data_IF_385984471896
#
_entry.id   IF_385984471896
#
_cell.length_a   1.000
_cell.length_b   1.000
_cell.length_c   1.000
_cell.angle_alpha   90.00
_cell.angle_beta   90.00
_cell.angle_gamma   90.00
#
_symmetry.space_group_name_H-M   'P 1'
#
loop_
_entity.id
_entity.type
_entity.pdbx_description
1 polymer ?
#
# COMPACT_ATOMS: atom_id res chain seq x y z
N UNK A 1 -34.69 44.64 -2.27
CA UNK A 1 -34.27 44.72 -3.90
C UNK A 1 -35.13 43.74 -4.51
N UNK A 2 -35.97 43.00 -5.09
CA UNK A 2 -36.21 42.13 -5.25
C UNK A 2 -35.76 41.94 -7.32
N UNK A 3 -35.21 40.65 -7.24
CA UNK A 3 -35.14 40.31 -8.65
C UNK A 3 -36.14 39.19 -9.28
N UNK A 4 -36.99 39.80 -9.84
CA UNK A 4 -38.07 38.75 -11.01
C UNK A 4 -37.09 37.48 -11.67
N UNK A 5 -37.32 36.49 -11.78
CA UNK A 5 -36.80 35.46 -12.79
C UNK A 5 -37.93 35.46 -13.28
N UNK A 6 -38.29 35.94 -15.13
CA UNK A 6 -39.54 35.39 -15.92
C UNK A 6 -38.42 34.30 -16.61
N UNK A 7 -39.70 33.14 -16.41
CA UNK A 7 -39.94 32.07 -17.08
C UNK A 7 -40.01 32.29 -18.61
N UNK A 8 -39.38 31.06 -19.65
CA UNK A 8 -39.39 31.65 -21.06
C UNK A 8 -39.50 30.34 -21.90
N UNK A 9 -40.71 29.68 -22.38
CA UNK A 9 -41.09 28.51 -22.66
C UNK A 9 -40.30 28.67 -24.25
N UNK A 10 -39.49 27.80 -24.77
CA UNK A 10 -38.90 27.45 -26.25
C UNK A 10 -39.44 26.02 -26.47
N UNK A 11 -40.82 25.72 -27.39
CA UNK A 11 -40.57 24.77 -27.46
C UNK A 11 -40.13 24.46 -28.81
N UNK A 12 -39.54 23.36 -29.29
CA UNK A 12 -39.68 23.42 -31.25
C UNK A 12 -39.15 21.54 -30.92
N UNK A 13 -40.02 21.11 -31.76
CA UNK A 13 -40.03 19.54 -31.78
C UNK A 13 -38.98 19.60 -32.83
N UNK A 14 -37.85 18.36 -32.60
CA UNK A 14 -37.53 17.91 -34.16
C UNK A 14 -37.98 16.46 -33.96
N UNK A 15 -38.38 16.37 -35.16
CA UNK A 15 -38.61 15.38 -36.15
C UNK A 15 -37.77 14.09 -35.85
N UNK A 16 -38.16 12.40 -34.94
CA UNK A 16 -37.07 11.89 -35.59
C UNK A 16 -37.32 10.51 -37.26
N UNK A 17 -36.75 10.93 -37.85
CA UNK A 17 -36.76 10.20 -39.23
C UNK A 17 -35.85 8.94 -39.00
N UNK A 18 -35.95 7.95 -38.63
CA UNK A 18 -35.20 6.53 -38.33
C UNK A 18 -34.73 6.07 -39.85
N UNK A 19 -33.69 6.29 -40.20
CA UNK A 19 -33.27 5.67 -41.02
C UNK A 19 -32.78 4.46 -40.62
N UNK A 20 -33.55 3.29 -41.21
CA UNK A 20 -33.04 2.07 -41.31
C UNK A 20 -32.12 1.37 -41.76
N UNK A 21 -30.93 1.55 -41.93
CA UNK A 21 -30.09 0.37 -42.30
C UNK A 21 -29.99 -1.01 -42.31
N UNK A 22 -30.92 -1.58 -43.35
CA UNK A 22 -30.47 -2.99 -43.49
C UNK A 22 -29.52 -3.38 -44.06
N UNK A 23 -28.05 -3.56 -43.59
CA UNK A 23 -26.98 -3.91 -43.85
C UNK A 23 -26.08 -5.36 -42.88
N UNK A 24 -26.91 -6.68 -43.41
CA UNK A 24 -25.78 -7.70 -42.53
C UNK A 24 -24.38 -7.81 -43.00
N UNK A 25 -23.52 -7.72 -42.19
CA UNK A 25 -22.18 -8.06 -42.64
C UNK A 25 -21.74 -7.54 -41.33
N UNK A 26 -21.88 -9.50 -40.68
CA UNK A 26 -20.35 -9.75 -39.39
C UNK A 26 -19.02 -9.49 -39.85
N UNK A 27 -18.65 -8.60 -39.10
CA UNK A 27 -18.02 -8.29 -38.59
C UNK A 27 -17.46 -7.56 -37.46
N UNK A 28 -17.89 -8.32 -35.97
CA UNK A 28 -17.39 -7.82 -34.46
C UNK A 28 -15.80 -7.68 -34.69
N UNK A 29 -15.95 -6.41 -35.37
CA UNK A 29 -14.31 -6.17 -34.92
C UNK A 29 -14.69 -5.57 -33.95
N UNK A 30 -13.94 -6.35 -32.50
CA UNK A 30 -14.00 -5.81 -31.06
C UNK A 30 -12.85 -4.73 -31.38
N UNK A 31 -13.42 -3.18 -31.16
CA UNK A 31 -12.88 -2.45 -31.20
C UNK A 31 -12.01 -2.65 -29.22
N UNK A 32 -10.95 -2.94 -29.28
CA UNK A 32 -10.24 -2.97 -28.08
C UNK A 32 -10.75 -1.49 -27.62
N UNK A 33 -11.59 -0.84 -26.63
CA UNK A 33 -11.35 0.64 -26.26
C UNK A 33 -10.07 0.62 -25.76
N UNK A 34 -9.26 1.61 -26.50
CA UNK A 34 -8.29 2.01 -25.61
C UNK A 34 -8.71 3.28 -24.97
N UNK A 35 -8.30 3.38 -23.88
CA UNK A 35 -8.54 4.45 -22.67
C UNK A 35 -7.08 5.35 -22.27
N UNK A 36 -7.27 6.42 -22.16
CA UNK A 36 -6.25 7.61 -21.83
C UNK A 36 -6.39 7.56 -20.61
N UNK A 37 -5.31 7.54 -20.13
CA UNK A 37 -5.10 8.05 -18.62
C UNK A 37 -4.33 9.17 -18.78
N UNK A 38 -4.84 10.25 -17.81
CA UNK A 38 -3.98 11.64 -17.37
C UNK A 38 -3.45 11.33 -15.97
N UNK A 39 -2.24 11.23 -16.06
CA UNK A 39 -1.90 11.00 -14.33
C UNK A 39 -1.19 11.81 -13.89
N UNK A 40 -1.29 12.31 -12.62
CA UNK A 40 -0.48 13.75 -12.20
C UNK A 40 1.05 13.61 -12.51
N UNK A 41 1.61 12.09 -12.29
CA UNK A 41 2.75 11.92 -11.93
C UNK A 41 3.75 11.38 -13.54
N UNK A 42 3.17 10.75 -14.24
CA UNK A 42 3.51 9.83 -15.28
C UNK A 42 3.20 10.94 -16.61
N UNK A 43 1.94 11.59 -16.57
CA UNK A 43 1.97 12.32 -17.63
C UNK A 43 0.29 11.49 -18.21
N UNK A 44 0.16 11.36 -19.49
CA UNK A 44 -0.72 10.49 -20.26
C UNK A 44 -0.17 9.63 -20.78
N UNK A 45 -0.45 8.37 -20.43
CA UNK A 45 -0.68 7.45 -20.92
C UNK A 45 -1.84 6.39 -21.61
N UNK A 46 -1.78 5.14 -22.06
CA UNK A 46 -2.95 4.61 -22.52
C UNK A 46 -2.71 3.39 -21.93
N UNK A 47 -4.11 2.77 -21.96
CA UNK A 47 -4.51 1.28 -20.88
C UNK A 47 -5.65 0.57 -22.06
N UNK A 48 -5.16 -0.39 -22.49
CA UNK A 48 -5.89 -1.34 -23.86
C UNK A 48 -6.00 -2.69 -22.74
N UNK A 49 -6.58 -3.52 -24.05
CA UNK A 49 -6.54 -5.37 -23.61
C UNK A 49 -6.82 -5.42 -22.07
N UNK A 50 -6.24 -6.64 -21.61
CA UNK A 50 -6.88 -7.05 -20.53
C UNK A 50 -6.89 -5.84 -19.24
N UNK A 51 -6.33 -4.98 -18.96
CA UNK A 51 -5.81 -3.78 -18.40
C UNK A 51 -7.00 -3.12 -18.11
N UNK A 52 -7.81 -2.88 -19.27
CA UNK A 52 -8.82 -1.91 -19.53
C UNK A 52 -9.85 -2.56 -18.75
N UNK A 53 -10.60 -3.93 -19.00
CA UNK A 53 -11.41 -5.31 -18.73
C UNK A 53 -11.36 -4.67 -16.88
N UNK A 54 -10.06 -5.29 -16.26
CA UNK A 54 -9.73 -4.66 -15.34
C UNK A 54 -10.11 -3.84 -14.56
N UNK A 55 -9.64 -2.58 -15.10
CA UNK A 55 -10.44 -1.32 -14.61
C UNK A 55 -11.93 -1.34 -13.94
N UNK A 56 -12.54 -1.56 -14.68
CA UNK A 56 -14.03 -2.03 -14.61
C UNK A 56 -14.63 -2.69 -13.47
N UNK A 57 -13.69 -3.48 -13.25
CA UNK A 57 -14.27 -4.41 -11.84
C UNK A 57 -14.41 -3.67 -10.42
N UNK A 58 -14.99 -4.28 -9.37
CA UNK A 58 -15.67 -4.01 -8.18
C UNK A 58 -13.81 -3.72 -7.48
N UNK A 59 -13.28 -4.87 -7.41
CA UNK A 59 -11.79 -4.82 -6.69
C UNK A 59 -11.19 -3.20 -7.01
N UNK A 60 -10.85 -3.22 -8.49
CA UNK A 60 -9.98 -2.08 -8.68
C UNK A 60 -10.91 -0.78 -8.39
N UNK A 61 -12.51 -0.35 -8.48
CA UNK A 61 -12.91 0.68 -8.36
C UNK A 61 -12.75 0.99 -6.71
N UNK A 62 -12.94 -0.20 -5.83
CA UNK A 62 -13.04 0.22 -4.73
C UNK A 62 -11.33 0.65 -4.22
N UNK A 63 -10.66 0.50 -4.35
CA UNK A 63 -9.20 1.07 -4.25
C UNK A 63 -9.09 2.52 -4.51
N UNK A 64 -10.29 3.39 -5.56
CA UNK A 64 -10.31 4.88 -5.85
C UNK A 64 -10.85 5.20 -4.64
N UNK A 65 -11.35 4.36 -3.35
CA UNK A 65 -12.00 4.84 -2.42
C UNK A 65 -11.31 4.60 -1.30
N UNK A 66 -9.64 4.22 -1.33
CA UNK A 66 -8.80 4.04 0.05
C UNK A 66 -7.78 4.64 -0.36
N UNK A 67 -6.97 5.67 0.69
CA UNK A 67 -5.84 6.70 0.55
C UNK A 67 -4.78 5.42 0.44
N UNK A 68 -3.86 6.14 -0.24
CA UNK A 68 -2.56 5.40 0.14
C UNK A 68 -1.93 5.82 1.29
N UNK A 69 -1.77 6.86 1.68
CA UNK A 69 -1.17 7.27 2.47
C UNK A 69 -2.31 7.65 3.85
N UNK A 70 -2.99 6.67 3.88
CA UNK A 70 -4.35 6.48 5.11
C UNK A 70 -4.47 8.23 5.35
N UNK A 71 -3.85 8.69 7.17
CA UNK A 71 -4.36 9.78 7.64
C UNK A 71 -3.04 10.55 7.47
N UNK A 72 -2.28 10.55 6.59
CA UNK A 72 -0.57 11.45 6.38
C UNK A 72 -1.46 12.75 6.19
N UNK A 73 -3.00 12.94 5.35
CA UNK A 73 -2.70 14.39 4.71
C UNK A 73 -3.35 14.99 6.10
N UNK A 74 -3.26 14.49 7.26
CA UNK A 74 -3.90 16.05 8.83
C UNK A 74 -2.82 16.23 9.01
N UNK A 75 -1.14 15.97 8.61
CA UNK A 75 -0.12 16.40 8.24
C UNK A 75 0.10 17.33 7.16
N UNK A 76 0.11 16.72 6.04
CA UNK A 76 0.81 16.52 4.45
C UNK A 76 -0.61 16.64 3.91
N UNK A 77 -1.25 18.31 3.73
CA UNK A 77 -2.62 18.08 3.45
C UNK A 77 -3.08 18.18 1.68
N UNK A 78 -1.89 17.71 0.74
CA UNK A 78 -2.06 16.99 -0.68
C UNK A 78 -1.86 15.95 -0.59
N UNK A 79 -1.94 14.94 0.29
CA UNK A 79 -1.95 13.45 0.75
C UNK A 79 -3.34 12.54 0.29
N UNK A 80 -3.72 13.16 -0.45
CA UNK A 80 -4.78 12.31 -0.47
C UNK A 80 -4.86 11.44 -2.21
N UNK A 81 -4.28 10.85 -2.89
CA UNK A 81 -4.29 10.26 -3.42
C UNK A 81 -4.29 8.79 -3.48
N UNK A 82 -5.08 8.35 -3.71
CA UNK A 82 -5.69 6.78 -3.68
C UNK A 82 -4.86 5.32 -4.12
N UNK A 83 -5.16 4.23 -3.91
CA UNK A 83 -4.42 3.18 -4.01
C UNK A 83 -4.70 2.69 -5.59
N UNK A 84 -5.73 3.24 -6.19
CA UNK A 84 -6.11 3.35 -7.70
C UNK A 84 -5.32 4.00 -8.58
N UNK A 85 -5.18 5.32 -8.43
CA UNK A 85 -3.95 6.13 -8.97
C UNK A 85 -2.55 5.35 -9.28
N UNK A 86 -1.92 4.81 -7.21
CA UNK A 86 -0.72 4.18 -7.81
C UNK A 86 -0.67 2.75 -8.64
N UNK A 87 -1.93 1.75 -8.64
CA UNK A 87 -2.06 0.97 -9.13
C UNK A 87 -1.67 1.00 -10.62
N UNK A 88 -2.22 2.53 -11.05
CA UNK A 88 -2.37 2.48 -12.59
C UNK A 88 -0.78 2.72 -12.57
N UNK A 89 -0.14 3.89 -11.93
CA UNK A 89 1.21 4.31 -12.17
C UNK A 89 1.61 2.81 -11.89
N UNK A 90 1.85 2.11 -10.92
CA UNK A 90 2.59 1.02 -11.39
C UNK A 90 2.65 -0.12 -12.12
N UNK A 91 1.53 -0.13 -12.96
CA UNK A 91 1.51 -1.21 -14.14
C UNK A 91 1.84 -0.19 -14.80
N UNK A 92 1.69 1.35 -15.56
CA UNK A 92 2.51 1.84 -16.65
C UNK A 92 4.32 1.70 -16.04
N UNK A 93 4.55 2.06 -15.04
CA UNK A 93 5.91 2.17 -14.53
C UNK A 93 6.68 0.35 -15.47
N UNK A 94 5.42 -0.64 -14.79
CA UNK A 94 5.78 -1.79 -15.15
C UNK A 94 6.35 -2.64 -16.59
N UNK A 95 5.29 -1.96 -17.50
CA UNK A 95 6.14 -2.19 -18.88
C UNK A 95 6.74 -1.10 -19.12
N UNK A 96 7.41 0.29 -18.68
CA UNK A 96 8.15 0.76 -19.04
C UNK A 96 9.61 -0.01 -18.72
N UNK A 97 9.57 -1.09 -17.64
CA UNK A 97 10.65 -2.14 -17.16
C UNK A 97 10.61 -3.03 -17.92
N UNK A 98 9.69 -3.92 -18.33
CA UNK A 98 9.49 -5.14 -18.92
C UNK A 98 10.01 -4.06 -20.43
N UNK A 99 9.46 -3.75 -21.31
CA UNK A 99 9.76 -3.17 -22.71
C UNK A 99 11.49 -2.63 -22.54
N UNK A 100 12.04 -2.36 -21.67
CA UNK A 100 13.41 -1.82 -21.42
C UNK A 100 13.86 -3.27 -21.47
N UNK A 101 13.55 -4.27 -20.62
CA UNK A 101 14.19 -5.88 -20.37
C UNK A 101 14.11 -6.92 -21.95
N UNK A 102 13.47 -6.06 -22.82
CA UNK A 102 12.77 -6.69 -24.08
C UNK A 102 11.48 -7.83 -23.81
N UNK A 103 10.69 -7.89 -23.12
CA UNK A 103 9.75 -8.48 -22.92
C UNK A 103 8.66 -8.03 -23.35
N UNK A 104 7.94 -8.59 -24.45
CA UNK A 104 6.45 -8.21 -25.54
C UNK A 104 5.30 -9.29 -25.37
N UNK A 105 4.64 -8.77 -26.05
CA UNK A 105 3.46 -9.26 -26.24
C UNK A 105 2.71 -10.02 -24.27
N UNK A 106 2.19 -11.23 -24.54
CA UNK A 106 2.13 -11.90 -23.29
C UNK A 106 2.97 -11.71 -22.25
N UNK A 107 4.21 -11.60 -22.13
CA UNK A 107 4.97 -11.28 -20.95
C UNK A 107 4.26 -9.79 -20.23
N UNK A 108 4.93 -9.01 -21.40
CA UNK A 108 4.57 -7.50 -21.13
C UNK A 108 3.42 -7.32 -20.21
N UNK A 109 1.83 -7.98 -20.88
CA UNK A 109 0.80 -7.94 -20.51
C UNK A 109 0.66 -8.61 -19.31
N UNK A 110 1.43 -9.89 -18.73
CA UNK A 110 1.23 -10.54 -17.50
C UNK A 110 1.53 -9.38 -16.68
N UNK A 111 3.25 -8.84 -16.36
CA UNK A 111 3.91 -8.11 -15.78
C UNK A 111 2.88 -7.25 -15.63
N UNK A 112 2.29 -6.13 -16.25
CA UNK A 112 1.27 -5.10 -16.12
C UNK A 112 0.23 -5.11 -15.59
N UNK A 113 -0.62 -6.19 -15.90
CA UNK A 113 -1.48 -7.15 -14.79
C UNK A 113 -1.08 -7.17 -13.45
N UNK A 114 -0.14 -7.79 -13.51
CA UNK A 114 0.32 -8.28 -12.04
C UNK A 114 0.95 -7.08 -11.38
N UNK A 115 1.48 -5.73 -12.02
CA UNK A 115 1.59 -4.31 -11.30
C UNK A 115 0.48 -4.14 -11.14
N UNK A 116 -0.68 -4.23 -11.61
CA UNK A 116 -2.01 -3.49 -11.81
C UNK A 116 -2.98 -4.07 -10.46
N UNK A 117 -2.81 -5.16 -10.15
CA UNK A 117 -3.47 -6.11 -9.18
C UNK A 117 -2.57 -5.94 -7.75
N UNK A 118 -1.75 -5.83 -7.52
CA UNK A 118 -0.30 -6.22 -6.59
C UNK A 118 -1.25 -5.88 -5.59
N UNK A 119 -1.75 -4.55 -5.25
CA UNK A 119 -2.37 -4.04 -3.84
C UNK A 119 -4.42 -4.14 -3.94
N UNK A 120 -4.62 -5.01 -4.52
CA UNK A 120 -6.08 -5.44 -4.78
C UNK A 120 -6.72 -5.74 -3.49
N UNK A 121 -5.73 -6.38 -2.73
CA UNK A 121 -6.41 -6.91 -1.66
C UNK A 121 -6.18 -5.81 -0.32
N UNK A 122 -5.77 -4.97 -0.57
CA UNK A 122 -5.66 -3.89 0.69
C UNK A 122 -7.11 -3.13 0.82
N UNK A 123 -7.29 -3.10 2.31
CA UNK A 123 -8.57 -2.60 2.58
C UNK A 123 -8.63 -1.29 3.40
N UNK A 124 -9.03 -0.34 3.76
CA UNK A 124 -9.21 1.08 4.34
C UNK A 124 -7.69 0.74 5.37
N UNK A 125 -7.16 1.53 5.55
CA UNK A 125 -5.89 2.25 6.43
C UNK A 125 -5.08 1.04 6.51
N UNK A 126 -4.79 0.28 5.83
CA UNK A 126 -4.47 -0.95 5.90
C UNK A 126 -2.91 -1.29 6.57
N UNK A 127 -2.28 -0.09 6.03
CA UNK A 127 -0.66 -0.38 6.84
C UNK A 127 -0.87 0.12 8.32
N UNK A 128 -2.22 0.48 8.80
CA UNK A 128 -2.89 1.12 10.43
C UNK A 128 -3.31 0.28 11.08
N UNK A 129 -4.26 -0.58 10.35
CA UNK A 129 -4.95 -1.91 10.78
C UNK A 129 -4.82 -3.13 10.50
N UNK A 130 -3.43 -3.54 9.79
CA UNK A 130 -2.60 -4.52 9.17
C UNK A 130 -2.55 -5.40 10.41
N UNK A 131 -2.43 -5.49 12.01
CA UNK A 131 -2.00 -5.92 12.85
C UNK A 131 -3.49 -6.35 13.65
N UNK A 132 -4.19 -5.48 13.15
CA UNK A 132 -5.87 -6.09 13.82
C UNK A 132 -6.12 -7.10 12.62
N UNK A 133 -5.95 -7.10 11.03
CA UNK A 133 -6.44 -7.84 10.67
C UNK A 133 -5.48 -9.32 10.59
N UNK A 134 -4.24 -9.28 10.69
CA UNK A 134 -3.59 -10.23 11.07
C UNK A 134 -4.00 -11.06 12.84
N UNK A 135 -4.06 -10.26 13.89
CA UNK A 135 -4.66 -10.86 14.87
C UNK A 135 -6.06 -11.99 15.36
N UNK A 136 -7.00 -10.78 14.66
CA UNK A 136 -8.57 -11.51 14.30
C UNK A 136 -8.71 -12.62 13.38
N UNK A 137 -7.91 -12.69 12.15
CA UNK A 137 -8.06 -13.99 10.96
C UNK A 137 -6.82 -14.15 10.48
N UNK A 138 -5.47 -13.88 10.54
CA UNK A 138 -4.69 -14.73 10.25
C UNK A 138 -3.89 -14.20 8.85
N UNK A 139 -4.49 -13.52 8.25
CA UNK A 139 -4.91 -12.51 6.92
C UNK A 139 -4.39 -11.74 6.78
N UNK A 140 -3.28 -11.56 6.05
CA UNK A 140 -2.33 -10.30 5.11
C UNK A 140 -2.77 -10.01 3.69
N UNK A 141 -3.08 -9.00 3.85
CA UNK A 141 -3.47 -8.22 2.29
C UNK A 141 -2.87 -9.13 1.19
N UNK A 142 -1.35 -9.66 1.29
CA UNK A 142 -1.32 -10.67 0.03
C UNK A 142 -1.67 -11.81 0.03
N UNK A 143 -2.10 -12.48 0.78
CA UNK A 143 -3.16 -13.74 0.69
C UNK A 143 -4.39 -12.80 -0.07
N UNK A 144 -5.01 -11.95 0.79
CA UNK A 144 -6.32 -11.64 -0.24
C UNK A 144 -6.37 -11.25 -1.69
N UNK A 145 -5.28 -10.53 -1.89
CA UNK A 145 -4.53 -10.08 -3.48
C UNK A 145 -4.70 -11.49 -3.91
N UNK A 146 -4.17 -12.68 -3.42
CA UNK A 146 -3.99 -13.88 -4.38
C UNK A 146 -5.53 -14.54 -4.16
N UNK A 147 -6.05 -14.41 -3.76
CA UNK A 147 -7.55 -15.14 -3.32
C UNK A 147 -8.28 -14.37 -4.27
N UNK A 148 -8.43 -13.25 -4.58
CA UNK A 148 -9.23 -12.10 -5.48
C UNK A 148 -8.68 -12.70 -6.71
N UNK A 149 -7.20 -12.56 -7.32
CA UNK A 149 -6.90 -12.96 -8.56
C UNK A 149 -7.02 -14.70 -8.75
N UNK A 150 -7.46 -15.53 -7.66
CA UNK A 150 -7.49 -16.44 -8.26
C UNK A 150 -9.42 -16.98 -8.11
N UNK A 151 -9.80 -16.02 -7.50
CA UNK A 151 -11.55 -16.17 -7.34
C UNK A 151 -12.12 -17.18 -6.04
N UNK A 152 -11.10 -16.95 -5.08
CA UNK A 152 -11.49 -17.39 -3.62
C UNK A 152 -12.02 -16.15 -2.92
N UNK A 153 -11.65 -14.97 -3.32
CA UNK A 153 -12.17 -14.05 -2.20
C UNK A 153 -12.50 -13.08 -3.44
N UNK A 154 -13.81 -12.59 -2.74
CA UNK A 154 -14.79 -11.46 -3.53
C UNK A 154 -15.05 -10.27 -2.28
N UNK A 155 -15.21 -8.94 -2.96
CA UNK A 155 -15.03 -7.56 -2.51
C UNK A 155 -16.58 -7.43 -2.14
N UNK A 156 -17.34 -7.61 -3.13
CA UNK A 156 -18.62 -7.15 -2.86
C UNK A 156 -19.49 -7.91 -1.10
N UNK A 157 -19.62 -6.89 -0.94
CA UNK A 157 -20.70 -7.68 0.61
C UNK A 157 -21.58 -8.39 0.06
N UNK A 158 -22.77 -9.48 0.62
CA UNK A 158 -23.74 -9.76 0.52
C UNK A 158 -25.14 -8.62 0.56
N UNK A 159 -25.70 -8.86 -0.77
CA UNK A 159 -26.65 -7.44 -1.38
C UNK A 159 -26.11 -6.66 -2.26
N UNK A 160 -25.00 -6.84 -2.26
CA UNK A 160 -24.07 -5.48 -3.47
C UNK A 160 -24.22 -6.10 -4.78
N UNK A 161 -24.54 -7.56 -4.93
CA UNK A 161 -24.13 -8.21 -6.14
C UNK A 161 -25.30 -7.59 -7.26
N UNK A 162 -26.24 -6.99 -6.75
CA UNK A 162 -27.05 -6.72 -8.01
C UNK A 162 -27.19 -5.35 -7.67
N UNK A 163 -25.94 -4.62 -7.43
CA UNK A 163 -25.66 -2.87 -7.86
C UNK A 163 -24.35 -3.34 -9.12
N UNK A 164 -24.15 -4.48 -9.50
CA UNK A 164 -22.67 -4.84 -10.88
C UNK A 164 -23.44 -5.83 -11.71
N UNK A 165 -24.59 -5.79 -12.10
CA UNK A 165 -24.91 -7.07 -13.00
C UNK A 165 -23.82 -7.10 -14.53
N UNK A 166 -23.69 -8.47 -14.39
CA UNK A 166 -22.85 -8.87 -15.72
C UNK A 166 -21.71 -8.31 -15.25
N UNK A 167 -21.16 -8.93 -14.13
CA UNK A 167 -19.73 -8.64 -13.62
C UNK A 167 -19.09 -9.85 -14.10
N UNK A 168 -18.09 -9.48 -14.07
CA UNK A 168 -16.71 -10.88 -14.73
C UNK A 168 -15.73 -10.71 -13.58
N UNK A 169 -15.15 -11.68 -13.04
CA UNK A 169 -14.51 -11.73 -11.88
C UNK A 169 -13.10 -11.41 -12.79
N UNK A 170 -12.43 -11.49 -11.82
CA UNK A 170 -10.73 -10.91 -11.90
C UNK A 170 -10.12 -12.07 -12.71
N UNK A 171 -10.03 -13.69 -12.02
CA UNK A 171 -9.81 -14.52 -13.09
C UNK A 171 -10.28 -14.45 -14.36
N UNK A 172 -12.08 -14.84 -14.45
CA UNK A 172 -12.51 -14.57 -15.89
C UNK A 172 -11.85 -13.58 -16.91
N UNK A 173 -12.14 -12.41 -16.29
CA UNK A 173 -10.94 -11.89 -17.59
C UNK A 173 -9.44 -12.11 -18.09
N UNK A 174 -8.58 -12.59 -16.54
CA UNK A 174 -7.30 -13.00 -17.10
C UNK A 174 -7.11 -13.95 -18.57
N UNK A 175 -8.28 -15.05 -17.89
CA UNK A 175 -8.32 -16.84 -18.77
C UNK A 175 -8.70 -15.75 -20.14
N UNK A 176 -9.74 -15.22 -20.28
CA UNK A 176 -9.84 -14.47 -21.90
C UNK A 176 -9.51 -13.54 -22.27
N UNK A 177 -8.08 -13.28 -21.65
CA UNK A 177 -7.15 -12.86 -22.22
C UNK A 177 -6.28 -13.60 -22.11
N UNK A 178 -5.95 -14.75 -22.52
CA UNK A 178 -4.99 -16.08 -22.47
C UNK A 178 -3.98 -15.70 -21.24
N UNK A 179 -4.52 -15.51 -20.24
CA UNK A 179 -3.24 -15.05 -18.60
C UNK A 179 -3.66 -15.66 -17.93
N UNK A 180 -2.83 -16.85 -17.27
CA UNK A 180 -2.67 -17.39 -16.46
C UNK A 180 -3.09 -16.85 -15.07
N UNK A 181 -4.05 -16.79 -14.08
CA UNK A 181 -4.26 -16.27 -12.62
C UNK A 181 -3.26 -16.74 -11.54
N UNK A 182 -2.73 -18.03 -11.76
CA UNK A 182 -1.79 -18.39 -10.82
C UNK A 182 -0.23 -18.04 -11.11
N UNK A 183 -0.05 -17.66 -12.58
CA UNK A 183 1.36 -16.58 -12.85
C UNK A 183 1.37 -15.68 -12.38
N UNK A 184 -0.19 -14.76 -12.73
CA UNK A 184 -0.20 -13.27 -11.94
C UNK A 184 -0.31 -13.61 -10.14
N UNK A 185 -0.79 -14.21 -9.68
CA UNK A 185 -0.59 -14.78 -8.54
C UNK A 185 1.00 -14.56 -7.56
N UNK A 186 1.68 -15.57 -8.88
CA UNK A 186 2.46 -16.50 -8.54
C UNK A 186 4.21 -14.65 -8.24
N UNK A 187 3.57 -13.72 -9.63
CA UNK A 187 4.43 -12.93 -9.67
C UNK A 187 4.14 -12.27 -8.53
N UNK A 188 3.10 -11.56 -8.00
CA UNK A 188 2.93 -10.87 -6.98
C UNK A 188 3.39 -11.30 -5.60
N UNK A 189 3.29 -12.25 -5.42
CA UNK A 189 3.68 -13.51 -4.23
C UNK A 189 5.36 -12.98 -4.17
N UNK A 190 6.53 -12.65 -5.17
CA UNK A 190 7.88 -12.67 -5.25
C UNK A 190 8.39 -13.93 -5.25
N UNK A 191 9.60 -14.08 -5.95
CA UNK A 191 10.25 -15.25 -5.66
C UNK A 191 10.92 -15.98 -4.79
N UNK A 192 11.22 -15.52 -3.76
CA UNK A 192 11.18 -15.43 -2.44
C UNK A 192 10.51 -15.43 -1.09
N UNK A 193 9.29 -15.82 -1.38
CA UNK A 193 8.09 -16.12 -0.94
C UNK A 193 8.55 -17.59 -0.34
N UNK A 194 8.64 -17.66 1.03
CA UNK A 194 8.87 -19.06 2.16
C UNK A 194 7.39 -18.73 2.50
N UNK A 195 6.66 -19.96 2.17
CA UNK A 195 5.45 -20.27 2.41
C UNK A 195 5.10 -20.19 3.56
N UNK A 196 4.14 -19.07 4.29
CA UNK A 196 3.51 -19.81 5.63
C UNK A 196 2.74 -20.91 5.77
N UNK A 197 3.40 -21.34 7.08
CA UNK A 197 3.43 -22.85 6.94
C UNK A 197 1.91 -23.33 7.38
N UNK A 198 0.92 -22.61 6.39
CA UNK A 198 -0.66 -22.93 7.02
C UNK A 198 -0.95 -23.87 5.23
N UNK A 199 -0.34 -23.82 4.31
CA UNK A 199 -0.46 -23.82 2.80
C UNK A 199 0.48 -25.33 2.11
N UNK A 200 1.42 -25.89 3.16
CA UNK A 200 1.81 -27.04 2.70
C UNK A 200 1.25 -27.75 2.30
N UNK A 201 0.01 -28.26 2.09
CA UNK A 201 -0.89 -29.12 1.58
C UNK A 201 -1.45 -28.82 0.07
N UNK A 202 -0.86 -27.42 -0.38
CA UNK A 202 -1.61 -27.36 -1.63
C UNK A 202 -0.48 -27.54 -2.76
N UNK A 203 1.22 -27.22 -2.13
CA UNK A 203 2.24 -27.17 -2.98
C UNK A 203 2.83 -28.75 -3.06
N UNK A 204 1.82 -29.98 -2.59
CA UNK A 204 2.94 -31.46 -3.18
C UNK A 204 2.72 -31.76 -4.60
N UNK A 205 1.97 -30.78 -5.29
CA UNK A 205 1.57 -31.19 -6.81
C UNK A 205 2.33 -30.36 -8.31
N UNK A 206 2.73 -29.15 -7.60
CA UNK A 206 3.62 -28.39 -8.50
C UNK A 206 4.61 -27.53 -7.84
N UNK A 207 6.11 -28.06 -7.96
CA UNK A 207 7.29 -27.47 -7.65
C UNK A 207 6.85 -26.58 -9.09
N UNK A 208 6.75 -25.74 -9.12
CA UNK A 208 6.89 -24.53 -9.98
C UNK A 208 8.61 -23.97 -9.96
N UNK A 209 9.55 -25.11 -10.87
CA UNK A 209 10.60 -24.53 -10.85
C UNK A 209 10.35 -22.93 -11.92
N UNK A 210 10.59 -21.48 -11.19
CA UNK A 210 10.60 -20.46 -11.46
C UNK A 210 11.89 -20.76 -12.89
N UNK A 211 11.70 -20.49 -13.88
CA UNK A 211 12.11 -20.62 -15.11
C UNK A 211 12.74 -19.04 -14.54
N UNK A 212 14.36 -18.95 -15.48
CA UNK A 212 14.54 -17.45 -15.27
C UNK A 212 13.69 -16.27 -15.42
N UNK A 213 13.25 -16.52 -17.02
CA UNK A 213 12.31 -15.11 -17.09
C UNK A 213 11.14 -14.34 -16.20
N UNK A 214 11.03 -16.48 -15.40
CA UNK A 214 9.72 -16.07 -14.31
C UNK A 214 10.25 -14.73 -13.21
N UNK A 215 11.42 -15.19 -12.48
CA UNK A 215 12.33 -14.71 -11.89
C UNK A 215 12.53 -12.92 -12.00
N UNK A 216 12.56 -13.01 -13.39
CA UNK A 216 12.86 -11.68 -13.78
C UNK A 216 11.39 -10.78 -13.56
N UNK A 217 10.06 -11.83 -14.13
CA UNK A 217 9.03 -10.60 -14.12
C UNK A 217 9.06 -10.36 -12.63
N UNK A 218 8.91 -11.57 -11.82
CA UNK A 218 8.75 -11.24 -10.30
C UNK A 218 9.40 -10.16 -9.32
N UNK A 219 10.87 -9.98 -10.43
CA UNK A 219 11.34 -8.84 -9.54
C UNK A 219 11.34 -7.52 -10.32
N UNK A 220 10.34 -7.22 -11.25
CA UNK A 220 10.02 -6.31 -11.39
C UNK A 220 8.53 -5.56 -10.34
N UNK A 221 8.12 -6.58 -10.27
CA UNK A 221 7.39 -6.49 -9.09
C UNK A 221 7.20 -6.35 -7.39
N UNK A 222 8.44 -7.05 -6.75
CA UNK A 222 9.01 -7.59 -6.01
C UNK A 222 10.71 -7.34 -5.89
N UNK A 223 11.39 -6.35 -6.22
CA UNK A 223 12.12 -6.54 -6.81
C UNK A 223 13.32 -5.22 -5.56
N UNK A 224 14.52 -5.26 -5.62
CA UNK A 224 15.28 -4.10 -5.19
C UNK A 224 15.39 -3.09 -5.51
N UNK A 225 14.74 -3.09 -7.29
CA UNK A 225 14.09 -1.98 -8.32
C UNK A 225 13.35 -2.51 -8.68
N UNK A 226 12.14 -1.99 -8.24
CA UNK A 226 10.87 -2.69 -8.53
C UNK A 226 9.83 -1.22 -9.02
N UNK A 227 8.90 -1.50 -10.01
CA UNK A 227 7.72 -0.75 -10.27
C UNK A 227 7.29 0.35 -9.24
N UNK A 228 6.58 -0.54 -8.54
CA UNK A 228 5.78 -0.27 -6.98
C UNK A 228 6.82 0.83 -6.15
N UNK A 229 8.21 0.58 -5.72
CA UNK A 229 9.23 1.93 -5.20
C UNK A 229 9.05 3.23 -5.74
N UNK A 230 9.33 2.81 -7.82
CA UNK A 230 9.59 4.11 -8.33
C UNK A 230 8.25 4.78 -8.42
N UNK A 231 6.70 4.18 -8.62
CA UNK A 231 5.49 4.85 -8.64
C UNK A 231 5.72 5.55 -7.15
N UNK A 232 5.49 4.70 -5.93
CA UNK A 232 4.83 5.82 -4.94
C UNK A 232 6.22 6.12 -4.27
N UNK A 233 7.64 6.25 -4.60
CA UNK A 233 8.50 7.80 -4.46
C UNK A 233 7.91 8.89 -5.01
N UNK A 234 7.49 9.13 -6.47
CA UNK A 234 7.41 9.74 -6.94
C UNK A 234 6.14 10.54 -6.84
N UNK A 235 5.19 9.22 -6.59
CA UNK A 235 3.73 9.64 -6.00
C UNK A 235 4.02 10.32 -4.84
N UNK A 236 4.33 9.84 -4.20
CA UNK A 236 4.41 10.29 -2.61
C UNK A 236 5.24 11.84 -2.18
N UNK A 237 5.89 11.79 -2.74
CA UNK A 237 6.65 13.12 -2.83
C UNK A 237 6.18 14.24 -3.60
N UNK A 238 4.92 13.93 -4.90
CA UNK A 238 4.37 14.67 -5.54
C UNK A 238 2.87 15.53 -4.65
N UNK A 239 2.21 14.40 -3.76
CA UNK A 239 1.35 14.95 -3.23
C UNK A 239 1.50 15.00 -1.84
N UNK A 240 2.70 14.71 -1.22
CA UNK A 240 3.06 15.19 -0.14
C UNK A 240 3.55 16.90 0.46
N UNK A 241 4.19 17.12 -0.95
CA UNK A 241 4.81 18.06 -0.81
C UNK A 241 6.59 17.92 -0.92
N UNK A 242 6.74 17.01 0.03
CA UNK A 242 8.30 16.58 -0.09
C UNK A 242 9.05 16.32 -0.89
N UNK A 243 10.22 17.08 -1.07
CA UNK A 243 10.91 16.70 -2.90
C UNK A 243 11.87 15.87 -2.60
N UNK A 244 11.92 15.16 -1.66
CA UNK A 244 12.98 13.93 -1.62
C UNK A 244 12.81 12.42 -2.54
N UNK A 245 11.48 12.42 -2.94
CA UNK A 245 11.17 11.06 -3.93
C UNK A 245 11.27 11.65 -5.03
N UNK A 246 11.83 12.87 -5.33
CA UNK A 246 12.08 12.77 -6.91
C UNK A 246 13.56 12.25 -7.42
N UNK A 247 13.23 11.27 -8.59
CA UNK A 247 14.36 10.57 -8.73
C UNK A 247 14.54 10.06 -10.19
N UNK A 248 15.49 9.90 -10.68
CA UNK A 248 15.88 9.86 -12.11
C UNK A 248 15.31 8.35 -12.68
N UNK A 249 13.98 8.42 -12.39
CA UNK A 249 13.67 6.89 -12.80
C UNK A 249 13.88 6.54 -14.48
N UNK A 250 13.80 7.33 -15.11
CA UNK A 250 13.72 7.00 -16.64
C UNK A 250 15.33 6.18 -17.30
N UNK A 251 16.44 7.30 -16.28
CA UNK A 251 17.53 6.44 -16.57
C UNK A 251 17.73 5.15 -15.57
N UNK A 252 17.02 4.86 -14.88
CA UNK A 252 17.22 4.01 -13.97
C UNK A 252 16.85 2.79 -14.90
N UNK A 253 15.85 2.91 -15.02
CA UNK A 253 14.73 2.17 -16.39
C UNK A 253 16.00 1.66 -17.54
N UNK A 254 16.04 2.51 -18.01
CA UNK A 254 17.17 2.29 -19.06
C UNK A 254 18.24 1.76 -19.44
N UNK A 255 18.67 1.53 -18.08
CA UNK A 255 20.02 0.82 -17.47
C UNK A 255 19.74 -0.31 -16.64
N UNK A 256 18.73 -0.72 -16.81
CA UNK A 256 18.15 -1.92 -16.23
C UNK A 256 18.48 -3.28 -17.22
N UNK A 257 18.96 -4.56 -16.75
CA UNK A 257 19.61 -5.66 -17.38
C UNK A 257 18.63 -6.64 -16.74
N UNK A 258 18.74 -7.93 -16.78
CA UNK A 258 18.11 -9.53 -16.78
C UNK A 258 19.73 -10.04 -16.43
N UNK A 259 19.52 -10.68 -15.49
CA UNK A 259 21.20 -11.69 -15.62
C UNK A 259 21.16 -12.61 -14.73
N UNK A 260 20.80 -13.85 -15.03
CA UNK A 260 20.32 -14.80 -14.17
C UNK A 260 19.17 -15.49 -13.60
N UNK A 261 18.18 -14.58 -14.15
CA UNK A 261 16.65 -14.36 -13.59
C UNK A 261 16.67 -12.87 -12.67
N UNK A 262 17.79 -12.44 -11.97
CA UNK A 262 17.68 -10.88 -11.47
C UNK A 262 17.68 -10.15 -12.31
N UNK A 263 17.43 -9.12 -11.33
CA UNK A 263 17.83 -7.61 -12.36
C UNK A 263 18.74 -6.95 -11.39
N UNK A 264 19.74 -6.58 -12.37
CA UNK A 264 20.75 -5.96 -12.70
C UNK A 264 20.53 -3.96 -13.39
N UNK A 265 22.14 -3.47 -13.24
CA UNK A 265 21.76 -2.13 -13.12
C UNK A 265 23.18 -2.36 -14.22
N UNK A 266 22.91 -1.63 -14.99
CA UNK A 266 24.24 -1.16 -16.06
C UNK A 266 25.03 -0.11 -15.33
N UNK A 267 26.40 -0.05 -14.98
CA UNK A 267 27.58 1.24 -14.44
C UNK A 267 26.76 2.70 -14.51
N UNK A 268 26.23 2.65 -15.70
CA UNK A 268 25.86 4.54 -16.12
C UNK A 268 24.58 4.44 -15.90
N UNK A 269 24.04 3.52 -14.89
CA UNK A 269 22.56 3.76 -14.36
C UNK A 269 22.92 4.08 -12.27
N UNK A 270 24.15 3.86 -12.70
CA UNK A 270 24.44 4.01 -10.84
C UNK A 270 24.19 5.51 -10.19
N UNK A 271 24.40 6.45 -11.15
CA UNK A 271 23.77 7.89 -10.34
C UNK A 271 22.38 7.35 -10.30
N UNK A 272 21.70 7.09 -11.00
CA UNK A 272 19.86 6.81 -11.13
C UNK A 272 19.86 5.87 -9.69
N UNK A 273 20.55 4.91 -9.71
CA UNK A 273 20.37 4.51 -8.41
C UNK A 273 20.75 4.69 -7.17
N UNK A 274 21.42 5.50 -7.19
CA UNK A 274 22.28 6.20 -5.53
C UNK A 274 21.09 7.15 -5.74
N UNK A 275 20.59 7.63 -5.96
CA UNK A 275 19.68 9.00 -6.47
C UNK A 275 17.99 8.13 -5.43
N UNK A 276 17.93 7.39 -6.09
CA UNK A 276 16.66 6.41 -5.97
C UNK A 276 16.69 5.92 -3.95
N UNK A 277 17.68 5.00 -4.08
CA UNK A 277 18.04 5.08 -2.82
C UNK A 277 18.04 5.58 -1.38
N UNK A 278 18.77 6.45 -1.84
CA UNK A 278 18.73 7.76 -0.66
C UNK A 278 17.46 8.69 -0.67
N UNK A 279 16.50 8.87 -1.71
CA UNK A 279 15.37 9.41 -2.08
C UNK A 279 14.50 8.59 -0.81
N UNK A 280 14.36 7.04 -1.23
CA UNK A 280 13.43 5.59 -0.65
C UNK A 280 14.07 6.57 1.45
N UNK A 281 15.33 6.09 1.51
CA UNK A 281 15.76 6.54 2.59
C UNK A 281 15.52 7.75 3.44
N UNK A 282 14.97 9.15 2.45
CA UNK A 282 14.55 10.14 3.23
C UNK A 282 13.32 10.27 3.17
N UNK A 283 12.47 9.81 2.00
CA UNK A 283 10.51 9.73 2.35
C UNK A 283 10.56 8.99 3.33
N UNK A 284 11.05 7.90 3.80
CA UNK A 284 10.71 6.97 5.24
C UNK A 284 10.34 7.66 6.34
N UNK A 285 11.76 8.54 6.56
CA UNK A 285 11.96 9.27 7.74
C UNK A 285 11.08 10.97 7.73
N UNK A 286 11.19 11.50 6.51
CA UNK A 286 10.07 12.81 6.26
C UNK A 286 8.66 12.51 6.49
N UNK A 287 8.05 11.41 5.83
CA UNK A 287 6.89 11.06 5.46
C UNK A 287 6.28 9.86 6.44
N UNK A 288 6.95 8.17 6.28
CA UNK A 288 6.22 7.40 6.38
C UNK A 288 6.12 7.17 7.66
N UNK A 289 7.28 7.85 9.03
CA UNK A 289 7.77 7.52 9.92
C UNK A 289 7.38 8.97 10.43
N UNK A 290 6.51 9.73 9.96
CA UNK A 290 6.37 10.94 10.44
C UNK A 290 5.73 11.05 12.08
N UNK A 291 6.60 11.73 12.94
CA UNK A 291 5.32 11.07 14.02
C UNK A 291 4.26 11.57 14.55
N UNK A 292 3.75 12.56 13.78
CA UNK A 292 1.98 13.27 13.89
C UNK A 292 1.36 12.31 13.20
N UNK A 293 1.63 11.61 11.84
CA UNK A 293 1.38 10.85 10.82
C UNK A 293 0.94 9.33 12.12
N UNK A 294 1.74 8.90 12.80
CA UNK A 294 2.05 7.30 13.80
C UNK A 294 0.98 8.23 14.71
N UNK A 295 0.70 9.24 15.44
CA UNK A 295 0.24 9.11 16.21
C UNK A 295 -1.45 9.35 15.70
N UNK A 296 -1.78 9.68 14.42
CA UNK A 296 -3.11 9.81 13.92
C UNK A 296 -3.30 8.19 13.77
N UNK A 297 -2.28 7.66 13.06
CA UNK A 297 -2.63 6.15 12.98
C UNK A 297 -3.05 5.14 14.44
N UNK A 298 -2.29 5.71 14.96
CA UNK A 298 -2.35 4.91 16.50
C UNK A 298 -3.37 5.28 17.24
N UNK A 299 -4.15 6.91 16.74
CA UNK A 299 -5.50 6.85 17.29
C UNK A 299 -6.99 6.03 16.82
N UNK A 300 -6.63 6.34 15.70
CA UNK A 300 -7.44 4.85 14.42
C UNK A 300 -7.75 3.88 15.30
N UNK A 301 -6.31 3.22 15.12
CA UNK A 301 -5.82 1.81 16.25
C UNK A 301 -7.01 1.52 16.72
N UNK A 302 -6.45 1.81 17.97
CA UNK A 302 -7.27 2.02 19.08
C UNK A 302 -9.10 2.51 19.21
N UNK A 303 -9.65 3.21 18.49
CA UNK A 303 -11.04 3.13 17.81
C UNK A 303 -11.10 1.90 17.09
N UNK A 304 -10.25 1.17 16.47
CA UNK A 304 -11.06 0.27 15.57
C UNK A 304 -10.81 -1.24 17.20
N UNK A 305 -9.90 -1.19 17.50
CA UNK A 305 -9.73 -2.44 18.81
C UNK A 305 -11.10 -2.65 19.53
N UNK A 306 -11.14 -0.96 19.97
CA UNK A 306 -11.94 -0.95 21.08
C UNK A 306 -13.68 -1.13 20.74
N UNK A 307 -13.76 -1.15 19.62
CA UNK A 307 -15.27 -1.29 19.02
C UNK A 307 -15.77 -2.76 18.41
N UNK A 308 -15.72 -3.24 19.28
CA UNK A 308 -15.57 -4.75 19.54
C UNK A 308 -17.53 -5.13 19.48
N UNK A 309 -17.52 -5.72 17.99
CA UNK A 309 -18.88 -6.20 17.74
C UNK A 309 -19.32 -5.49 16.95
N UNK A 310 -18.67 -4.49 16.10
CA UNK A 310 -19.05 -3.11 15.07
C UNK A 310 -18.27 -3.83 13.74
N UNK A 311 -17.24 -4.26 13.88
CA UNK A 311 -16.22 -4.63 13.07
C UNK A 311 -16.02 -6.43 13.17
N UNK A 312 -17.25 -7.59 12.56
CA UNK A 312 -16.84 -8.66 13.37
C UNK A 312 -15.92 -9.24 12.94
N UNK A 313 -15.25 -9.70 11.83
CA UNK A 313 -14.03 -9.64 11.55
C UNK A 313 -13.15 -9.48 10.49
N UNK A 314 -12.20 -9.61 9.97
CA UNK A 314 -10.91 -9.18 9.43
C UNK A 314 -11.59 -9.17 7.59
N UNK A 315 -11.98 -10.08 7.03
CA UNK A 315 -12.60 -9.80 5.77
C UNK A 315 -13.77 -9.00 5.36
N UNK A 316 -14.71 -8.75 6.33
CA UNK A 316 -15.82 -7.59 6.29
C UNK A 316 -14.95 -6.13 6.44
N UNK A 317 -13.65 -5.81 7.58
CA UNK A 317 -12.73 -4.91 7.67
C UNK A 317 -12.52 -5.04 6.05
N UNK A 318 -11.58 -5.59 5.37
CA UNK A 318 -11.19 -5.59 3.85
C UNK A 318 -11.74 -5.43 2.70
N UNK A 319 -13.42 -5.58 3.14
CA UNK A 319 -14.46 -5.31 1.92
C UNK A 319 -14.53 -3.77 1.79
N UNK A 320 -14.74 -3.08 3.13
CA UNK A 320 -14.64 -1.92 3.10
C UNK A 320 -13.68 -0.45 2.82
N UNK A 321 -14.28 0.66 2.70
CA UNK A 321 -13.60 1.88 1.86
C UNK A 321 -13.47 2.54 3.71
N UNK A 322 -12.15 3.40 3.33
CA UNK A 322 -12.31 4.53 4.01
C UNK A 322 -13.59 5.59 5.07
N UNK A 323 -13.77 5.57 4.25
CA UNK A 323 -15.10 6.64 4.53
C UNK A 323 -16.28 5.38 5.72
N UNK A 324 -16.15 4.40 5.22
CA UNK A 324 -17.07 3.38 6.03
C UNK A 324 -16.57 2.97 7.43
N UNK A 325 -15.25 3.01 7.42
CA UNK A 325 -14.48 3.03 8.44
C UNK A 325 -14.99 4.47 9.69
N UNK A 326 -14.78 5.32 9.09
CA UNK A 326 -15.66 6.26 9.50
C UNK A 326 -16.89 6.43 10.25
N UNK A 327 -17.84 5.90 9.69
CA UNK A 327 -19.00 5.87 10.04
C UNK A 327 -19.41 4.59 11.31
N UNK A 328 -18.53 3.16 10.97
CA UNK A 328 -18.90 2.15 11.89
C UNK A 328 -17.93 2.69 12.74
N UNK A 329 -17.25 3.74 13.17
CA UNK A 329 -16.52 4.14 14.71
C UNK A 329 -17.47 4.95 15.20
N UNK A 330 -18.33 5.97 14.24
CA UNK A 330 -19.13 6.67 14.87
C UNK A 330 -20.12 6.02 15.66
N UNK A 331 -20.40 4.78 15.30
CA UNK A 331 -21.34 3.74 15.77
C UNK A 331 -21.18 3.46 16.94
N UNK A 332 -20.10 3.22 16.98
CA UNK A 332 -19.17 1.85 17.89
C UNK A 332 -19.15 1.78 19.49
N UNK A 333 -19.63 3.40 19.71
CA UNK A 333 -19.36 3.92 21.27
C UNK A 333 -18.89 4.72 21.53
N UNK A 334 -18.62 5.64 22.43
CA UNK A 334 -18.17 6.67 23.31
C UNK A 334 -16.87 6.95 22.98
N UNK A 335 -16.02 6.06 23.52
CA UNK A 335 -14.82 5.77 22.82
C UNK A 335 -14.09 6.13 21.52
N UNK A 336 -14.57 5.48 20.72
CA UNK A 336 -14.49 5.54 19.27
C UNK A 336 -14.86 6.13 17.96
N UNK A 337 -16.34 6.80 18.87
CA UNK A 337 -16.76 8.29 18.43
C UNK A 337 -16.09 9.38 18.99
N UNK A 338 -15.66 9.88 19.95
CA UNK A 338 -14.63 10.55 20.54
C UNK A 338 -13.52 10.37 19.66
N UNK A 339 -12.26 9.39 19.23
CA UNK A 339 -11.41 9.15 18.83
C UNK A 339 -11.48 9.95 17.36
N UNK A 340 -12.64 9.44 16.57
CA UNK A 340 -13.14 9.71 15.41
C UNK A 340 -13.69 11.17 15.34
N UNK A 341 -14.03 11.93 16.46
CA UNK A 341 -13.98 13.06 16.40
C UNK A 341 -12.99 13.94 16.52
N UNK A 342 -12.01 13.34 17.39
CA UNK A 342 -10.38 14.48 17.81
C UNK A 342 -10.06 14.13 16.54
N UNK A 343 -9.75 13.10 15.56
CA UNK A 343 -9.01 12.90 13.88
C UNK A 343 -9.87 13.98 13.36
N UNK A 344 -10.94 13.85 13.32
CA UNK A 344 -11.97 15.18 12.41
C UNK A 344 -11.24 16.68 12.62
N UNK A 345 -11.20 16.97 13.79
CA UNK A 345 -11.07 17.91 14.36
C UNK A 345 -9.48 18.26 14.66
N UNK A 346 -8.77 17.68 14.20
CA UNK A 346 -6.93 17.52 14.65
C UNK A 346 -6.98 17.70 15.83
N UNK A 347 -7.30 17.16 16.87
CA UNK A 347 -7.14 17.46 18.46
C UNK A 347 -6.76 15.98 18.87
N UNK A 348 -5.19 16.09 18.05
CA UNK A 348 -4.68 14.88 18.47
C UNK A 348 -4.35 14.73 19.63
N UNK A 349 -4.13 13.50 20.09
CA UNK A 349 -3.41 12.73 21.23
C UNK A 349 -1.86 13.22 21.22
N UNK A 350 -1.30 13.74 22.23
CA UNK A 350 0.19 14.16 22.44
C UNK A 350 1.48 13.26 22.87
N UNK A 351 2.18 12.95 22.22
CA UNK A 351 3.47 12.03 22.66
C UNK A 351 4.01 12.85 24.40
N UNK A 352 4.28 11.69 25.13
CA UNK A 352 4.32 12.48 26.43
C UNK A 352 5.89 11.70 26.54
N UNK A 353 6.37 10.78 26.26
CA UNK A 353 7.06 9.75 26.42
C UNK A 353 7.97 9.26 25.14
N UNK A 354 9.06 9.07 24.67
CA UNK A 354 9.92 8.72 23.69
C UNK A 354 11.00 8.10 24.14
N UNK A 355 11.47 7.22 23.26
CA UNK A 355 12.47 6.32 23.21
C UNK A 355 12.98 6.02 21.83
N UNK A 356 14.41 6.37 21.57
CA UNK A 356 15.46 5.79 20.30
C UNK A 356 16.03 4.61 20.86
N UNK A 357 16.16 3.76 19.71
CA UNK A 357 16.82 1.92 19.79
C UNK A 357 18.02 1.87 21.26
N UNK A 358 18.89 3.27 20.67
CA UNK A 358 20.32 3.32 21.40
C UNK A 358 19.83 3.29 22.67
N UNK A 359 18.68 4.27 23.17
CA UNK A 359 18.79 4.31 24.47
C UNK A 359 17.72 3.09 25.35
N UNK A 360 17.80 2.16 24.58
CA UNK A 360 17.27 0.76 25.52
C UNK A 360 18.05 -0.44 25.34
N UNK A 361 17.82 -1.00 26.59
CA UNK A 361 18.07 -2.00 26.91
C UNK A 361 17.64 -3.66 26.81
N UNK A 362 18.25 -4.72 26.29
CA UNK A 362 18.19 -5.89 25.92
C UNK A 362 16.42 -6.34 26.31
N UNK A 363 16.19 -6.24 27.97
CA UNK A 363 14.93 -5.57 28.61
C UNK A 363 13.64 -5.47 27.92
N UNK A 364 14.05 -4.04 27.55
CA UNK A 364 12.95 -2.92 27.22
C UNK A 364 12.79 -3.63 26.01
N UNK A 365 13.78 -4.28 24.86
CA UNK A 365 13.48 -4.33 23.81
C UNK A 365 12.61 -5.86 23.63
N UNK A 366 12.54 -6.59 24.78
CA UNK A 366 11.58 -7.61 24.92
C UNK A 366 10.60 -7.24 25.14
N UNK A 367 10.68 -6.23 26.09
CA UNK A 367 9.08 -6.11 26.80
C UNK A 367 8.18 -5.16 25.75
N UNK A 368 9.01 -4.39 24.87
CA UNK A 368 8.34 -3.84 23.49
C UNK A 368 8.40 -5.08 22.52
N UNK A 369 8.99 -5.73 22.61
CA UNK A 369 8.46 -6.76 21.91
C UNK A 369 7.32 -7.34 21.80
N UNK A 370 6.90 -7.95 23.37
CA UNK A 370 5.92 -8.45 23.77
C UNK A 370 4.82 -7.52 23.45
N UNK A 371 4.64 -6.11 23.96
CA UNK A 371 3.62 -5.23 23.37
C UNK A 371 3.20 -5.18 22.40
N UNK A 372 3.91 -5.80 21.65
CA UNK A 372 4.11 -5.28 20.07
C UNK A 372 2.85 -6.46 19.31
N UNK A 373 3.16 -7.54 19.94
CA UNK A 373 2.87 -8.84 19.67
C UNK A 373 1.55 -9.26 20.14
N UNK A 374 1.09 -8.68 21.50
CA UNK A 374 0.18 -8.72 21.87
C UNK A 374 -0.70 -7.49 22.44
N UNK A 375 -1.24 -7.30 21.56
CA UNK A 375 -2.67 -6.37 21.68
C UNK A 375 -3.17 -5.90 22.94
N UNK A 376 -3.83 -7.47 23.71
CA UNK A 376 -4.43 -7.04 24.89
C UNK A 376 -3.49 -6.51 26.24
N UNK A 377 -2.28 -7.55 26.18
CA UNK A 377 -1.44 -7.25 27.19
C UNK A 377 -1.23 -5.59 26.87
N UNK A 378 -0.81 -4.85 26.21
CA UNK A 378 -0.75 -3.67 25.56
C UNK A 378 -1.40 -2.73 26.31
N UNK A 379 -3.18 -3.36 25.65
CA UNK A 379 -4.29 -2.35 26.02
C UNK A 379 -4.27 -2.47 27.57
N UNK A 380 -4.26 -3.70 28.24
CA UNK A 380 -4.52 -3.74 29.72
C UNK A 380 -3.40 -2.28 30.46
N UNK A 381 -2.04 -2.85 30.17
CA UNK A 381 -0.66 -1.58 30.50
C UNK A 381 -1.29 -0.14 30.16
N UNK A 382 -1.91 0.23 29.17
CA UNK A 382 -2.39 1.33 28.75
C UNK A 382 -3.36 2.48 29.90
N UNK A 383 -4.38 1.40 29.89
CA UNK A 383 -5.54 1.66 31.12
C UNK A 383 -4.82 1.75 32.44
N UNK A 384 -3.80 0.72 32.47
CA UNK A 384 -3.32 0.86 33.97
C UNK A 384 -3.00 2.32 34.04
N UNK A 385 -2.18 2.45 33.31
CA UNK A 385 -1.35 3.95 33.09
C UNK A 385 -2.20 5.24 33.26
N UNK A 386 -3.25 4.54 32.29
CA UNK A 386 -4.41 6.02 32.39
C UNK A 386 -5.85 6.54 33.69
N UNK A 387 -5.55 5.13 34.29
CA UNK A 387 -6.36 5.04 36.01
C UNK A 387 -5.23 5.59 36.45
N UNK A 388 -3.72 5.21 36.89
CA UNK A 388 -3.14 6.11 37.54
C UNK A 388 -2.84 7.64 37.28
N UNK A 389 -2.98 7.77 36.28
CA UNK A 389 -3.03 9.26 35.83
C UNK A 389 -4.47 10.09 36.36
N UNK A 390 -5.67 9.26 35.91
CA UNK A 390 -6.83 9.93 36.81
C UNK A 390 -7.60 10.21 35.29
N UNK A 391 -7.16 9.16 34.24
CA UNK A 391 -8.03 9.34 32.81
C UNK A 391 -8.82 8.02 33.05
N UNK A 392 -9.98 7.85 32.29
CA UNK A 392 -10.48 6.91 31.58
C UNK A 392 -9.91 6.34 30.66
N UNK A 393 -9.88 4.59 30.22
CA UNK A 393 -9.89 4.13 29.40
C UNK A 393 -9.64 4.07 28.41
N UNK A 394 -8.08 4.06 27.48
CA UNK A 394 -8.01 4.20 25.76
C UNK A 394 -7.37 5.48 25.92
N UNK A 395 -7.26 6.52 26.77
CA UNK A 395 -7.06 8.09 26.43
C UNK A 395 -5.38 8.05 27.35
N UNK A 396 -4.16 6.93 27.26
CA UNK A 396 -3.32 6.49 27.14
C UNK A 396 -2.97 5.72 25.93
N UNK A 397 -2.00 5.79 24.94
CA UNK A 397 -1.98 4.66 23.95
C UNK A 397 -0.39 4.63 23.97
N UNK A 398 -0.12 3.51 23.89
CA UNK A 398 1.47 3.16 23.63
C UNK A 398 1.55 2.74 21.81
N UNK A 399 3.13 3.09 21.43
CA UNK A 399 2.84 2.87 19.95
C UNK A 399 4.15 1.98 19.77
N UNK A 400 4.47 1.05 19.48
CA UNK A 400 5.73 0.20 19.28
C UNK A 400 5.54 0.23 17.84
N UNK A 401 6.32 0.96 17.31
CA UNK A 401 6.08 0.88 15.45
C UNK A 401 7.22 -1.39 15.52
N UNK A 402 5.93 -1.75 14.27
CA UNK A 402 6.42 -3.11 14.67
C UNK A 402 7.85 -3.22 14.80
N UNK A 403 8.53 -4.70 15.78
CA UNK A 403 9.85 -4.14 15.85
C UNK A 403 10.47 -4.75 14.28
N UNK A 404 9.62 -6.07 13.86
CA UNK A 404 10.27 -5.75 12.33
C UNK A 404 10.21 -5.13 10.89
N UNK A 405 9.30 -4.11 11.44
CA UNK A 405 9.71 -2.79 10.47
C UNK A 405 11.03 -2.18 10.92
N UNK A 406 11.61 -1.87 12.21
CA UNK A 406 12.61 -1.35 13.02
C UNK A 406 13.80 -2.61 12.76
N UNK A 407 13.39 -4.00 12.66
CA UNK A 407 14.72 -4.76 12.49
C UNK A 407 14.80 -5.06 11.07
N UNK A 408 13.86 -5.08 10.58
CA UNK A 408 13.92 -4.90 8.92
C UNK A 408 13.54 -3.46 8.86
N UNK A 409 14.21 -2.69 8.16
CA UNK A 409 14.26 -1.97 7.56
C UNK A 409 13.35 -1.89 6.18
N UNK A 410 12.30 -1.92 5.91
CA UNK A 410 11.55 -2.53 4.83
C UNK A 410 12.78 -2.79 3.88
N UNK A 411 13.08 -3.52 3.17
CA UNK A 411 13.68 -3.22 1.95
C UNK A 411 15.32 -2.13 1.79
N UNK A 412 15.43 -1.66 2.67
CA UNK A 412 16.64 -0.54 2.66
C UNK A 412 18.14 -2.01 3.02
N UNK A 413 17.88 -2.69 3.24
CA UNK A 413 18.84 -3.99 3.66
C UNK A 413 19.26 -4.16 2.10
N UNK A 414 18.23 -4.34 1.36
CA UNK A 414 17.79 -4.96 -0.32
C UNK A 414 19.18 -3.80 -0.78
N UNK A 415 20.63 -3.67 -0.21
CA UNK A 415 21.72 -2.78 -1.40
C UNK A 415 22.10 -3.99 -2.04
N UNK A 416 21.64 -5.61 -1.95
CA UNK A 416 22.09 -6.36 -2.56
C UNK A 416 21.63 -6.74 -4.34
N UNK A 417 22.19 -5.47 -4.63
CA UNK A 417 22.04 -4.86 -6.27
C UNK A 417 23.13 -5.71 -7.02
N UNK A 418 23.17 -6.30 -7.99
CA UNK A 418 23.80 -6.45 -8.79
C UNK A 418 23.97 -5.09 -10.46
N UNK A 419 25.71 -4.10 -10.59
CA UNK A 419 25.85 -3.80 -11.26
C UNK A 419 27.22 -4.31 -12.44
N UNK A 420 26.39 -4.34 -13.58
CA UNK A 420 27.04 -4.61 -14.86
C UNK A 420 28.35 -3.56 -15.06
N UNK A 421 29.47 -3.72 -14.92
CA UNK A 421 30.59 -2.75 -15.47
C UNK A 421 30.93 -2.86 -16.93
N UNK A 422 31.07 -1.81 -17.21
CA UNK A 422 31.88 -1.66 -18.91
C UNK A 422 32.55 -2.89 -19.21
N UNK A 423 33.60 -3.65 -18.42
CA UNK A 423 34.51 -4.83 -18.72
C UNK A 423 32.78 -6.15 -18.72
N UNK A 424 32.05 -6.16 -18.81
CA UNK A 424 30.97 -6.94 -19.30
C UNK A 424 30.77 -7.70 -17.45
N UNK A 425 31.67 -7.23 -15.98
CA UNK A 425 32.07 -8.26 -15.15
C UNK A 425 30.49 -7.59 -14.20
N UNK A 426 30.09 -8.85 -13.30
CA UNK A 426 28.61 -8.03 -12.69
C UNK A 426 29.47 -8.12 -11.15
N UNK A 427 29.40 -7.06 -10.30
CA UNK A 427 29.45 -7.02 -9.11
C UNK A 427 28.34 -6.45 -8.37
N UNK A 428 28.89 -6.49 -6.87
CA UNK A 428 27.90 -5.82 -5.93
C UNK A 428 27.57 -4.76 -6.05
N UNK A 429 26.54 -3.73 -5.79
CA UNK A 429 26.60 -2.13 -5.58
C UNK A 429 27.39 -1.61 -4.89
N UNK A 430 27.37 -2.27 -3.21
CA UNK A 430 28.45 -2.28 -2.46
C UNK A 430 30.09 -2.08 -2.59
N UNK A 431 30.42 -2.73 -3.60
CA UNK A 431 31.63 -2.93 -4.21
C UNK A 431 32.42 -1.36 -5.09
N UNK A 432 30.88 -0.95 -5.68
CA UNK A 432 30.90 0.09 -6.60
C UNK A 432 31.25 1.69 -5.62
N UNK A 433 30.31 1.57 -4.47
CA UNK A 433 29.87 3.18 -3.56
C UNK A 433 30.21 2.84 -2.37
N UNK A 434 30.73 3.65 -1.65
CA UNK A 434 30.92 3.63 0.06
C UNK A 434 29.49 4.05 0.30
N UNK A 435 28.21 4.59 -0.54
CA UNK A 435 27.00 4.92 -0.51
C UNK A 435 26.08 3.90 0.65
N UNK A 436 26.62 2.66 -0.45
CA UNK A 436 25.94 1.70 -0.25
C UNK A 436 26.24 0.92 1.45
N UNK A 437 27.04 1.00 2.02
CA UNK A 437 27.57 0.89 3.49
C UNK A 437 27.16 2.23 4.29
N UNK A 438 27.05 3.27 3.44
CA UNK A 438 26.58 3.95 4.66
C UNK A 438 24.55 4.20 4.32
N UNK A 439 24.00 4.10 3.66
CA UNK A 439 23.30 3.43 3.49
C UNK A 439 22.70 2.32 4.66
N UNK A 440 23.24 1.49 5.14
CA UNK A 440 23.21 0.02 5.73
C UNK A 440 23.60 0.94 7.14
N UNK A 441 24.36 1.30 7.38
CA UNK A 441 25.01 1.59 8.81
C UNK A 441 23.62 2.94 8.70
N UNK A 442 23.22 3.62 8.16
CA UNK A 442 22.14 4.69 8.21
C UNK A 442 20.89 4.19 9.11
N UNK A 443 20.81 4.00 10.49
CA UNK A 443 19.77 3.96 11.22
C UNK A 443 18.91 5.05 11.32
N UNK A 444 18.06 4.53 11.41
CA UNK A 444 16.89 5.74 11.34
C UNK A 444 17.03 6.21 13.04
N UNK A 445 17.49 7.60 13.23
CA UNK A 445 17.32 8.34 13.97
C UNK A 445 15.64 8.46 15.21
N UNK A 446 15.08 7.87 14.33
CA UNK A 446 13.63 8.00 14.93
C UNK A 446 13.61 7.09 16.35
N UNK A 447 12.65 8.01 16.91
CA UNK A 447 12.01 7.13 18.34
C UNK A 447 11.42 5.86 17.83
N UNK A 448 11.83 4.71 18.58
CA UNK A 448 11.44 3.23 18.32
C UNK A 448 9.51 2.89 18.92
N UNK A 449 9.52 3.96 20.00
CA UNK A 449 8.69 3.86 20.93
C UNK A 449 8.19 4.97 21.63
N UNK A 450 6.74 5.19 21.69
CA UNK A 450 6.04 6.56 21.83
C UNK A 450 4.98 6.11 23.19
N UNK A 451 4.90 6.88 23.75
CA UNK A 451 3.49 6.89 24.55
C UNK A 451 3.07 8.20 24.36
N UNK A 452 1.61 8.03 24.31
CA UNK A 452 0.80 9.21 24.19
C UNK A 452 -0.32 9.53 24.92
N UNK A 453 -0.80 10.92 25.07
CA UNK A 453 -2.21 10.94 25.64
C UNK A 453 -2.92 11.90 25.19
N UNK A 454 -4.00 12.25 26.08
CA UNK A 454 -4.80 13.59 26.03
C UNK A 454 -3.86 15.20 26.14
N UNK A 455 -4.10 16.01 25.81
CA UNK A 455 -3.48 17.51 26.40
C UNK A 455 -3.81 17.54 27.63
N UNK A 456 -2.51 17.95 28.02
CA UNK A 456 -2.92 18.21 29.64
C UNK A 456 -2.50 17.43 30.27
N UNK A 457 -2.17 16.14 30.24
CA UNK A 457 -1.99 14.92 30.92
C UNK A 457 -0.11 14.56 31.00
N UNK A 458 0.35 15.52 29.81
CA UNK A 458 1.38 14.81 29.09
C UNK A 458 2.62 14.70 30.30
N UNK A 459 3.03 15.44 31.25
CA UNK A 459 3.78 15.42 32.56
C UNK A 459 3.23 14.21 33.23
N UNK A 460 2.14 14.40 33.86
CA UNK A 460 1.79 12.66 34.69
C UNK A 460 1.60 11.46 33.93
N UNK A 461 1.68 11.54 33.21
CA UNK A 461 1.51 10.28 32.02
C UNK A 461 2.51 10.13 32.00
N UNK A 462 3.63 10.90 31.40
CA UNK A 462 4.97 10.36 31.20
C UNK A 462 5.89 9.71 32.98
N UNK A 463 5.82 10.61 33.72
CA UNK A 463 5.91 9.93 34.48
C UNK A 463 5.81 8.36 35.57
N UNK A 464 4.28 8.26 34.90
CA UNK A 464 3.85 7.09 35.18
C UNK A 464 4.59 6.20 34.35
N UNK A 465 3.92 5.92 33.31
CA UNK A 465 4.54 5.76 32.21
C UNK A 465 6.17 4.91 32.29
N UNK A 466 7.54 6.49 32.88
CA UNK A 466 8.79 5.60 33.05
C UNK A 466 8.87 4.61 34.14
N UNK A 467 7.86 4.59 35.24
CA UNK A 467 7.76 4.02 36.58
C UNK A 467 7.52 2.60 36.37
N UNK A 468 6.73 2.27 34.93
CA UNK A 468 5.99 1.06 35.31
C UNK A 468 6.68 0.57 33.91
N UNK A 469 7.14 1.56 33.07
CA UNK A 469 7.86 0.24 31.67
C UNK A 469 9.31 0.44 31.95
N UNK A 470 10.38 0.67 32.50
CA UNK A 470 11.81 1.37 32.57
C UNK A 470 11.96 1.19 34.04
N UNK A 471 11.37 0.73 34.86
CA UNK A 471 12.19 0.05 35.95
C UNK A 471 13.09 -0.97 35.98
#
# INVERSE_FOLDING_TARGET
MQLKYKKGYLRNGFSSTAVSFKGKDTLASSWCAVKTINDAIHGQFRIDGVREHLLSTPEMNKLSHIKQLGLAHLVFPGAHHTRFEHSLGVSHVAEMMAESLGLDGLEKDTVGVAALLHDVGHGPYSHTLEHILHERGGLDHMSITEGIILGDYDVLREGEESSVPERKSVPEILENHGIDPKEVAGLIRGPDAKGSERNLLSWTEGRTNFVENDKTKAHLIHGPVDCDQIDYLLRDSHFTGVKHGIIDHRRLIMCLESHGGDISVEEGGLPALEGMLVARGLMYSAVYFHRVTRVTEVMLSRAVERSEGYIPDSFDLQRRVDAEIWQVLHEAGDFSRDMIRRLKYRQLLKVCLSRRKQDLSEEDIRLLTELASDSKKRMDLEDEIARRAGLEPGYVAIDVPNIKLLLSEPRMSQVDIRIIGDDGKTRWFREHTPLAEALRKRQVSQAVFYVMTIPGFEGKVSQISEDILFT
#
